data_IF_935848524783
#
_entry.id   IF_935848524783
#
_cell.length_a   1.000
_cell.length_b   1.000
_cell.length_c   1.000
_cell.angle_alpha   90.00
_cell.angle_beta   90.00
_cell.angle_gamma   90.00
#
_symmetry.space_group_name_H-M   'P 1'
#
loop_
_entity.id
_entity.type
_entity.pdbx_description
1 polymer ?
#
# COMPACT_ATOMS: atom_id res chain seq x y z
N UNK A 1 1.50 28.81 -27.80
CA UNK A 1 0.49 28.59 -27.10
C UNK A 1 1.12 28.62 -25.37
N UNK A 2 1.60 28.18 -24.80
CA UNK A 2 2.36 28.46 -23.41
C UNK A 2 3.30 29.66 -22.88
N UNK A 3 3.93 30.29 -23.83
CA UNK A 3 4.68 31.43 -24.49
C UNK A 3 4.08 32.33 -24.28
N UNK A 4 2.38 32.33 -24.11
CA UNK A 4 1.97 33.61 -24.68
C UNK A 4 1.51 34.24 -23.09
N UNK A 5 1.94 35.46 -22.96
CA UNK A 5 1.18 36.22 -21.94
C UNK A 5 -0.30 36.09 -21.48
N UNK A 6 -1.39 36.26 -22.20
CA UNK A 6 -2.30 36.33 -22.32
C UNK A 6 -3.21 35.05 -21.56
N UNK A 7 -2.22 33.63 -21.52
CA UNK A 7 -2.63 32.17 -21.42
C UNK A 7 -2.19 32.52 -19.52
N UNK A 8 -0.99 32.85 -19.73
CA UNK A 8 -0.42 32.86 -18.46
C UNK A 8 -0.88 33.96 -17.31
N UNK A 9 -1.17 34.79 -17.70
CA UNK A 9 -2.41 35.95 -16.99
C UNK A 9 -3.32 35.17 -16.69
N UNK A 10 -4.14 34.46 -17.49
CA UNK A 10 -5.63 34.34 -16.93
C UNK A 10 -5.34 33.04 -16.55
N UNK A 11 -4.44 32.36 -16.31
CA UNK A 11 -4.15 30.99 -14.94
C UNK A 11 -3.94 31.88 -14.30
N UNK A 12 -3.24 32.70 -13.94
CA UNK A 12 -2.40 33.40 -12.89
C UNK A 12 -4.32 34.13 -12.01
N UNK A 13 -5.06 34.66 -12.70
CA UNK A 13 -6.11 34.94 -12.34
C UNK A 13 -6.81 34.15 -12.37
N UNK A 14 -7.11 32.83 -12.48
CA UNK A 14 -8.08 31.46 -12.56
C UNK A 14 -7.81 30.73 -11.01
N UNK A 15 -6.87 31.09 -10.45
CA UNK A 15 -6.05 30.64 -9.09
C UNK A 15 -7.26 31.13 -8.39
N UNK A 16 -7.47 32.19 -8.22
CA UNK A 16 -7.96 33.05 -7.16
C UNK A 16 -9.41 32.48 -6.61
N UNK A 17 -10.68 32.63 -7.76
CA UNK A 17 -11.83 32.10 -8.15
C UNK A 17 -11.95 30.79 -7.29
N UNK A 18 -11.35 30.12 -7.60
CA UNK A 18 -10.67 28.48 -7.36
C UNK A 18 -10.53 28.57 -5.53
N UNK A 19 -9.79 28.97 -5.38
CA UNK A 19 -9.25 29.59 -4.09
C UNK A 19 -10.62 29.91 -2.84
N UNK A 20 -11.06 31.23 -3.83
CA UNK A 20 -12.55 31.72 -2.66
C UNK A 20 -13.66 30.82 -2.71
N UNK A 21 -14.12 29.80 -4.03
CA UNK A 21 -14.81 28.69 -3.79
C UNK A 21 -14.52 27.63 -2.43
N UNK A 22 -13.27 27.75 -2.41
CA UNK A 22 -13.41 26.44 -1.50
C UNK A 22 -13.16 27.22 0.12
N UNK A 23 -13.17 28.30 0.37
CA UNK A 23 -13.28 29.08 1.47
C UNK A 23 -13.80 28.58 2.79
N UNK A 24 -15.44 27.93 2.36
CA UNK A 24 -15.96 27.12 3.18
C UNK A 24 -15.76 25.91 3.17
N UNK A 25 -14.94 25.05 2.05
CA UNK A 25 -15.10 23.69 1.92
C UNK A 25 -13.94 23.18 2.78
N UNK A 26 -13.94 21.98 3.05
CA UNK A 26 -12.95 20.64 4.16
C UNK A 26 -11.80 20.76 3.25
N UNK A 27 -11.98 20.05 1.66
CA UNK A 27 -10.84 19.38 1.04
C UNK A 27 -9.31 20.26 0.83
N UNK A 28 -8.39 19.68 1.13
CA UNK A 28 -7.22 20.20 0.31
C UNK A 28 -7.21 19.88 -1.22
N UNK A 29 -7.14 20.77 -2.26
CA UNK A 29 -7.40 20.86 -3.29
C UNK A 29 -6.21 21.43 -4.35
N UNK A 30 -5.73 19.72 -5.39
CA UNK A 30 -4.67 20.67 -5.63
C UNK A 30 -4.99 20.46 -7.26
N UNK A 31 -4.58 21.96 -7.90
CA UNK A 31 -4.55 21.85 -9.19
C UNK A 31 -3.56 21.75 -9.91
N UNK A 32 -3.24 21.37 -11.14
CA UNK A 32 -1.87 21.94 -12.28
C UNK A 32 -2.12 23.40 -12.83
N UNK A 33 -0.99 24.24 -12.86
CA UNK A 33 -0.74 25.27 -13.40
C UNK A 33 0.37 25.26 -13.94
N UNK A 34 0.70 26.17 -15.33
CA UNK A 34 2.00 26.54 -15.80
C UNK A 34 2.18 27.80 -15.12
N UNK A 35 3.31 28.51 -14.44
CA UNK A 35 3.50 29.38 -13.74
C UNK A 35 5.04 29.88 -14.22
N UNK A 36 4.89 31.50 -13.96
CA UNK A 36 6.30 31.94 -14.10
C UNK A 36 6.51 32.26 -12.97
N UNK A 37 8.00 31.60 -12.71
CA UNK A 37 8.71 32.19 -11.84
C UNK A 37 9.83 33.02 -12.15
N UNK A 38 10.47 34.06 -11.81
CA UNK A 38 11.60 34.78 -11.98
C UNK A 38 11.40 34.67 -13.77
N UNK A 39 12.46 34.43 -14.68
CA UNK A 39 12.22 34.44 -15.92
C UNK A 39 12.34 32.94 -16.48
N UNK A 40 11.66 31.97 -15.98
CA UNK A 40 11.77 30.90 -16.32
C UNK A 40 9.67 30.60 -16.20
N UNK A 41 9.13 29.36 -16.47
CA UNK A 41 7.93 28.74 -16.74
C UNK A 41 8.54 27.16 -16.31
N UNK A 42 7.26 26.83 -15.32
CA UNK A 42 7.33 26.07 -14.46
C UNK A 42 6.05 25.04 -14.64
N UNK A 43 6.02 23.89 -14.53
CA UNK A 43 4.91 23.15 -14.91
C UNK A 43 4.69 22.47 -13.24
N UNK A 44 3.69 23.33 -12.41
CA UNK A 44 3.11 22.91 -10.95
C UNK A 44 2.05 22.79 -10.76
N UNK A 45 1.73 22.49 -9.51
CA UNK A 45 0.72 22.06 -8.84
C UNK A 45 0.42 23.01 -7.64
N UNK A 46 -0.68 23.46 -7.81
CA UNK A 46 -0.92 24.70 -6.95
C UNK A 46 -2.11 24.28 -5.85
N UNK A 47 -1.24 24.36 -4.07
CA UNK A 47 -2.25 23.39 -3.49
C UNK A 47 -3.03 24.01 -2.40
N UNK A 48 -4.29 24.63 -2.12
CA UNK A 48 -5.35 25.15 -1.94
C UNK A 48 -6.26 24.85 -0.77
N UNK A 49 -6.33 25.19 -0.15
CA UNK A 49 -7.37 24.96 1.44
C UNK A 49 -8.07 26.09 1.89
N UNK A 50 -9.43 26.40 2.30
CA UNK A 50 -9.97 26.78 2.62
C UNK A 50 -9.55 28.36 2.08
N UNK A 51 -9.98 28.84 1.05
CA UNK A 51 -9.77 29.89 0.17
C UNK A 51 -8.69 30.60 -0.05
N UNK A 52 -7.07 30.17 1.30
CA UNK A 52 -5.48 29.92 0.91
C UNK A 52 -5.01 29.51 -0.30
N UNK A 53 -4.17 29.90 -0.82
CA UNK A 53 -3.19 29.46 -1.39
C UNK A 53 -2.02 28.65 -0.63
N UNK A 54 -1.75 27.83 -0.11
CA UNK A 54 -0.92 27.12 1.17
C UNK A 54 0.47 27.03 0.42
N UNK A 55 0.66 26.52 -1.08
CA UNK A 55 2.23 26.28 -1.52
C UNK A 55 2.01 26.27 -2.94
N UNK A 56 3.07 26.11 -3.84
CA UNK A 56 2.83 25.84 -4.88
C UNK A 56 4.56 24.89 -5.59
N UNK A 57 3.93 23.71 -6.13
CA UNK A 57 5.18 22.32 -6.04
C UNK A 57 5.36 22.64 -7.91
N UNK A 58 6.54 22.59 -7.95
CA UNK A 58 7.19 22.27 -9.11
C UNK A 58 7.27 20.98 -9.97
N UNK A 59 7.11 20.74 -11.29
CA UNK A 59 7.59 19.26 -11.35
C UNK A 59 9.17 19.58 -11.51
N UNK A 60 9.81 18.05 -11.25
CA UNK A 60 11.08 17.83 -10.82
C UNK A 60 11.76 17.36 -12.14
N UNK A 61 11.06 16.18 -12.85
CA UNK A 61 11.42 15.41 -13.47
C UNK A 61 10.81 16.11 -15.27
N UNK A 62 11.46 16.55 -16.29
CA UNK A 62 10.52 16.70 -17.52
C UNK A 62 10.96 16.05 -18.72
N UNK A 63 9.75 15.21 -19.23
CA UNK A 63 10.13 13.88 -19.84
C UNK A 63 10.31 14.95 -21.27
N UNK A 64 11.39 14.28 -22.32
CA UNK A 64 11.84 15.05 -23.43
C UNK A 64 12.34 13.62 -24.60
N UNK A 65 11.63 12.69 -24.35
CA UNK A 65 11.44 11.27 -25.37
C UNK A 65 10.94 10.70 -25.48
N UNK A 66 10.41 10.45 -26.73
CA UNK A 66 9.63 9.52 -27.69
C UNK A 66 8.71 11.04 -27.92
N UNK A 67 7.54 11.09 -27.55
CA UNK A 67 6.43 11.88 -28.43
C UNK A 67 6.40 12.97 -27.36
N UNK A 68 7.50 13.33 -25.83
CA UNK A 68 7.26 14.63 -24.71
C UNK A 68 8.54 15.19 -25.43
N UNK A 69 8.31 16.69 -25.21
CA UNK A 69 9.54 17.18 -25.64
C UNK A 69 9.35 18.85 -24.60
N UNK A 70 9.09 18.25 -23.77
CA UNK A 70 8.61 19.40 -22.04
C UNK A 70 9.35 20.30 -22.00
N UNK A 71 11.21 19.91 -22.06
CA UNK A 71 12.11 20.66 -21.78
C UNK A 71 11.87 22.11 -22.78
N UNK A 72 10.83 21.70 -23.44
CA UNK A 72 11.10 22.98 -24.21
C UNK A 72 10.31 24.18 -24.00
N UNK A 73 9.75 23.84 -23.02
CA UNK A 73 8.66 24.79 -22.35
C UNK A 73 8.50 25.08 -20.74
N UNK A 74 9.70 23.87 -19.97
CA UNK A 74 9.46 24.23 -18.77
C UNK A 74 10.48 23.72 -18.45
N UNK A 75 10.63 24.78 -16.72
CA UNK A 75 12.29 24.52 -16.19
C UNK A 75 12.16 23.57 -15.30
N UNK A 76 12.77 22.58 -14.88
CA UNK A 76 13.02 21.57 -13.67
C UNK A 76 13.08 22.55 -12.48
N UNK A 77 12.09 22.02 -11.67
CA UNK A 77 12.01 22.37 -10.16
C UNK A 77 12.56 21.20 -9.46
N UNK A 78 13.64 20.73 -9.62
CA UNK A 78 14.79 19.82 -8.81
C UNK A 78 15.67 20.62 -8.00
N UNK A 79 15.74 20.51 -6.94
CA UNK A 79 16.36 21.65 -6.07
C UNK A 79 16.23 22.63 -5.43
N UNK A 80 14.47 23.00 -6.62
CA UNK A 80 14.76 24.30 -6.53
C UNK A 80 13.87 24.74 -4.78
N UNK A 81 14.45 25.10 -3.93
CA UNK A 81 13.23 26.18 -2.85
C UNK A 81 14.08 27.37 -2.70
N UNK A 82 12.40 27.75 -2.66
CA UNK A 82 12.29 28.97 -2.25
C UNK A 82 10.62 29.90 -2.01
N UNK A 83 10.16 31.36 -2.15
CA UNK A 83 8.71 31.36 -2.38
C UNK A 83 8.87 31.59 -3.90
N UNK A 84 7.54 31.72 -4.22
CA UNK A 84 6.97 32.30 -5.16
C UNK A 84 5.94 33.66 -5.42
N UNK A 85 6.68 34.74 -5.65
CA UNK A 85 6.08 35.84 -5.67
C UNK A 85 4.44 35.73 -6.59
N UNK A 86 3.95 36.09 -6.33
CA UNK A 86 2.54 36.15 -6.53
C UNK A 86 2.10 37.82 -7.41
N UNK A 87 1.22 37.54 -8.85
CA UNK A 87 0.54 38.57 -9.70
C UNK A 87 -0.58 38.32 -10.38
N UNK A 88 -1.62 38.18 -10.22
CA UNK A 88 -2.09 39.10 -8.70
C UNK A 88 -2.01 38.76 -7.41
N UNK A 89 -2.12 39.24 -6.30
CA UNK A 89 -1.73 39.03 -4.98
C UNK A 89 -2.99 37.73 -4.49
N UNK A 90 -2.21 36.27 -4.56
CA UNK A 90 -3.04 35.47 -4.23
C UNK A 90 -3.48 35.48 -3.19
N UNK A 91 -4.91 34.54 -2.25
CA UNK A 91 -5.34 34.87 -1.04
C UNK A 91 -4.24 33.68 -0.16
N UNK A 92 -3.67 34.12 0.69
CA UNK A 92 -2.95 33.08 1.19
C UNK A 92 -1.14 33.48 1.90
N UNK A 93 -0.59 34.31 0.35
CA UNK A 93 0.60 35.04 -0.03
C UNK A 93 0.54 35.81 1.79
N UNK A 94 2.02 35.90 1.94
CA UNK A 94 2.27 36.84 2.69
C UNK A 94 2.42 38.58 2.91
N UNK A 95 2.87 39.26 3.20
CA UNK A 95 2.80 40.57 3.58
C UNK A 95 3.87 40.87 2.13
N UNK A 96 4.20 40.51 1.89
CA UNK A 96 5.64 40.69 0.56
C UNK A 96 4.98 40.08 -0.45
N UNK A 97 3.58 39.20 -0.86
CA UNK A 97 3.14 38.64 -1.74
C UNK A 97 3.67 37.37 -1.63
N UNK A 98 4.13 36.49 -1.13
CA UNK A 98 5.27 35.56 -1.31
C UNK A 98 4.36 34.34 -0.56
N UNK A 99 4.56 32.95 -1.23
CA UNK A 99 4.09 31.22 -1.08
C UNK A 99 4.90 30.53 -1.28
N UNK A 100 5.16 29.80 -0.45
CA UNK A 100 6.06 28.84 -0.26
C UNK A 100 6.64 27.86 -2.10
N UNK A 101 7.50 28.00 -2.33
CA UNK A 101 8.06 27.54 -3.53
C UNK A 101 8.78 26.41 -3.75
N UNK A 102 8.66 24.88 -3.82
CA UNK A 102 9.85 23.67 -4.19
C UNK A 102 9.09 22.23 -4.25
N UNK A 103 9.72 21.51 -4.81
CA UNK A 103 9.41 20.00 -4.64
C UNK A 103 9.26 19.61 -3.14
N UNK A 104 10.40 20.35 -2.41
CA UNK A 104 10.47 19.84 -1.48
C UNK A 104 9.36 20.15 0.24
N UNK A 105 7.99 20.55 -0.25
CA UNK A 105 6.78 20.91 0.59
C UNK A 105 6.26 19.84 1.02
N UNK A 106 5.94 19.84 2.34
CA UNK A 106 5.18 18.45 2.64
C UNK A 106 3.71 19.76 3.39
N UNK A 107 2.95 19.19 2.98
CA UNK A 107 1.30 19.97 3.84
C UNK A 107 0.97 18.85 5.27
N UNK A 108 1.07 19.85 6.27
CA UNK A 108 0.80 19.03 7.07
C UNK A 108 -0.32 19.50 7.69
N UNK A 109 -1.29 18.80 8.26
CA UNK A 109 -2.69 19.01 9.30
C UNK A 109 -2.29 19.28 10.51
N UNK A 110 -2.54 20.31 11.22
CA UNK A 110 -1.69 20.67 12.78
C UNK A 110 -2.75 19.85 13.16
N UNK A 111 -3.94 19.93 13.42
CA UNK A 111 -4.96 19.26 14.21
C UNK A 111 -5.56 17.39 13.76
N UNK A 112 -4.28 16.93 12.68
CA UNK A 112 -4.59 15.49 12.39
C UNK A 112 -2.79 15.48 11.78
N UNK A 113 -2.32 15.24 13.22
CA UNK A 113 -0.50 15.02 12.63
C UNK A 113 -0.08 13.92 11.55
N UNK A 114 -0.95 13.11 11.78
CA UNK A 114 -0.72 11.32 10.53
C UNK A 114 -1.40 12.02 9.17
N UNK A 115 -1.84 13.45 9.11
CA UNK A 115 -2.30 13.28 7.50
C UNK A 115 -0.81 14.83 7.19
N UNK A 116 0.35 13.96 6.23
CA UNK A 116 0.90 14.93 5.61
C UNK A 116 1.09 14.29 4.31
N UNK A 117 0.86 15.70 3.27
CA UNK A 117 0.79 15.14 2.18
C UNK A 117 1.87 15.97 1.13
N UNK A 118 2.21 14.99 -0.20
CA UNK A 118 3.12 15.42 -1.01
C UNK A 118 2.62 15.32 -2.22
N UNK A 119 3.07 16.83 -3.00
CA UNK A 119 2.29 16.68 -4.65
C UNK A 119 4.08 16.42 -5.65
N UNK A 120 3.32 15.66 -6.42
CA UNK A 120 4.29 15.41 -7.66
C UNK A 120 3.33 15.74 -8.58
N UNK A 121 4.17 15.72 -9.78
CA UNK A 121 3.67 15.85 -11.38
C UNK A 121 4.05 14.56 -12.05
N UNK A 122 3.24 13.89 -13.08
CA UNK A 122 3.39 12.87 -13.94
C UNK A 122 4.64 12.54 -14.09
N UNK A 123 5.67 12.73 -14.70
CA UNK A 123 6.90 11.97 -15.24
C UNK A 123 7.76 11.84 -14.00
N UNK A 124 7.41 12.28 -12.76
CA UNK A 124 8.38 12.60 -11.16
C UNK A 124 8.12 11.00 -10.78
N UNK A 125 6.85 10.44 -11.08
CA UNK A 125 6.75 9.11 -10.65
C UNK A 125 7.66 7.94 -11.46
N UNK A 126 7.97 8.52 -12.58
CA UNK A 126 8.17 7.55 -13.88
C UNK A 126 10.04 7.33 -13.34
N UNK A 127 10.85 8.26 -12.79
CA UNK A 127 11.87 8.45 -12.29
C UNK A 127 12.18 7.01 -11.63
N UNK A 128 13.78 6.63 -11.57
CA UNK A 128 14.49 5.62 -10.18
C UNK A 128 13.91 6.10 -9.00
N UNK A 129 14.39 7.34 -8.28
CA UNK A 129 13.93 7.81 -7.18
C UNK A 129 12.65 8.94 -7.31
N UNK A 130 12.03 8.99 -7.08
CA UNK A 130 10.52 9.71 -7.29
C UNK A 130 10.75 10.60 -5.61
N UNK A 131 10.27 12.36 -6.16
CA UNK A 131 10.25 13.12 -5.11
C UNK A 131 9.06 12.33 -3.90
N UNK A 132 8.20 11.47 -4.48
CA UNK A 132 7.41 11.10 -3.21
C UNK A 132 8.03 10.52 -2.44
N UNK A 133 9.13 9.22 -3.42
CA UNK A 133 9.51 8.10 -1.85
C UNK A 133 10.63 9.32 -0.79
N UNK A 134 11.25 10.51 -1.40
CA UNK A 134 12.25 11.46 -0.58
C UNK A 134 10.90 11.81 0.22
N UNK A 135 9.73 12.08 0.11
CA UNK A 135 8.84 12.82 0.88
C UNK A 135 8.18 11.88 1.54
N UNK A 136 8.18 10.61 1.48
CA UNK A 136 7.29 9.59 2.28
C UNK A 136 8.69 9.70 3.67
N UNK A 137 9.97 9.61 3.17
CA UNK A 137 10.81 9.02 4.45
C UNK A 137 10.98 10.52 5.31
N UNK A 138 11.00 11.59 4.36
CA UNK A 138 10.76 12.62 5.59
C UNK A 138 9.43 12.85 6.12
N UNK A 139 8.71 11.80 5.90
CA UNK A 139 7.32 12.14 7.01
C UNK A 139 5.56 12.11 5.85
N UNK A 140 5.52 12.01 4.59
CA UNK A 140 4.87 12.25 3.98
C UNK A 140 3.64 10.52 4.42
N UNK A 141 2.39 10.85 4.27
CA UNK A 141 1.78 9.87 4.37
C UNK A 141 0.71 9.23 3.31
N UNK A 142 0.55 10.36 2.74
CA UNK A 142 -0.34 10.58 1.59
C UNK A 142 0.52 10.96 0.20
N UNK A 143 0.55 10.60 -0.92
CA UNK A 143 1.64 11.18 -2.04
C UNK A 143 0.32 11.15 -3.14
N UNK A 144 0.56 12.26 -3.70
CA UNK A 144 -0.64 12.98 -4.81
C UNK A 144 0.40 13.25 -5.98
N UNK A 145 0.11 12.53 -7.38
CA UNK A 145 0.52 12.70 -8.77
C UNK A 145 -0.65 13.13 -9.70
N UNK A 146 -0.67 14.59 -10.13
CA UNK A 146 -0.99 15.26 -11.00
C UNK A 146 -0.49 14.56 -12.03
N UNK A 147 -1.32 13.96 -13.07
CA UNK A 147 -0.76 13.28 -14.53
C UNK A 147 -1.40 14.15 -15.60
N UNK A 148 -0.59 14.30 -16.78
CA UNK A 148 -0.99 14.41 -18.00
C UNK A 148 -0.61 13.39 -18.82
N UNK A 149 -0.35 12.13 -18.72
CA UNK A 149 0.47 10.83 -19.27
C UNK A 149 -0.68 10.79 -20.13
N UNK A 150 -0.02 10.56 -21.47
CA UNK A 150 -1.13 10.05 -22.99
C UNK A 150 -1.15 8.55 -22.70
N UNK A 151 -2.66 8.11 -22.87
CA UNK A 151 -2.75 6.19 -23.31
C UNK A 151 -2.32 6.37 -24.55
N UNK A 152 -1.04 5.30 -24.22
CA UNK A 152 -0.61 4.01 -24.61
C UNK A 152 -1.06 2.59 -24.63
N UNK A 153 -1.14 1.79 -25.23
CA UNK A 153 -2.17 0.31 -25.52
C UNK A 153 -0.99 -0.25 -24.12
N UNK A 154 -1.37 -0.86 -22.88
CA UNK A 154 -0.51 -1.68 -22.06
C UNK A 154 0.09 -0.44 -20.67
N UNK A 155 0.02 1.10 -21.31
CA UNK A 155 0.43 2.33 -20.66
C UNK A 155 -0.16 1.76 -19.02
N UNK A 156 -1.48 1.61 -18.87
CA UNK A 156 -2.61 1.67 -17.76
C UNK A 156 -1.76 0.57 -16.65
N UNK A 157 -1.25 -0.46 -17.07
CA UNK A 157 -0.78 -1.54 -16.18
C UNK A 157 0.56 -0.93 -15.50
N UNK A 158 1.50 -0.07 -16.29
CA UNK A 158 2.54 0.33 -15.68
C UNK A 158 2.38 1.30 -14.73
N UNK A 159 1.68 2.48 -14.87
CA UNK A 159 0.71 3.20 -13.97
C UNK A 159 0.14 2.64 -12.67
N UNK A 160 -0.57 1.37 -12.93
CA UNK A 160 -0.75 0.88 -11.85
C UNK A 160 0.79 0.08 -11.02
N UNK A 161 1.34 -0.13 -11.84
CA UNK A 161 2.82 -0.76 -11.22
C UNK A 161 3.07 0.11 -10.58
N UNK A 162 3.33 1.55 -11.00
CA UNK A 162 4.38 2.08 -10.19
C UNK A 162 4.18 2.80 -9.24
N UNK A 163 1.91 3.36 -9.09
CA UNK A 163 1.72 3.67 -7.62
C UNK A 163 1.14 2.58 -6.65
N UNK A 164 0.99 1.22 -6.85
CA UNK A 164 1.27 0.27 -6.17
C UNK A 164 2.53 -0.06 -5.76
N UNK A 165 3.76 0.20 -6.26
CA UNK A 165 4.95 0.03 -5.96
C UNK A 165 5.44 1.13 -4.86
N UNK A 166 4.90 2.51 -5.24
CA UNK A 166 5.82 3.38 -4.75
C UNK A 166 4.72 3.39 -3.27
N UNK A 167 3.15 3.47 -3.21
CA UNK A 167 2.19 3.10 -2.04
C UNK A 167 2.99 1.78 -0.94
N UNK A 168 3.16 0.89 -1.71
CA UNK A 168 3.85 -0.09 -0.76
C UNK A 168 5.11 -0.28 0.25
N UNK A 169 5.81 0.44 -0.93
CA UNK A 169 7.75 1.09 0.10
C UNK A 169 7.53 1.69 0.71
N UNK A 170 6.59 2.90 0.23
CA UNK A 170 6.47 4.28 1.58
C UNK A 170 6.03 3.91 2.55
N UNK A 171 4.85 2.91 2.37
CA UNK A 171 4.04 2.78 4.14
C UNK A 171 2.94 4.24 3.47
N UNK A 172 2.30 4.39 2.38
CA UNK A 172 1.83 5.30 2.51
C UNK A 172 0.69 4.76 1.31
N UNK A 173 -0.64 6.16 1.38
CA UNK A 173 -1.51 6.20 0.50
C UNK A 173 -0.96 6.67 -0.50
N UNK A 174 -1.17 6.49 -1.87
CA UNK A 174 -0.88 6.91 -3.36
C UNK A 174 -1.57 7.30 -4.37
N UNK A 175 -2.21 8.57 -4.38
CA UNK A 175 -3.43 8.98 -5.15
C UNK A 175 -2.95 9.27 -6.66
N UNK A 176 -3.24 8.80 -7.62
CA UNK A 176 -3.01 9.32 -9.17
C UNK A 176 -4.02 9.89 -9.75
N UNK A 177 -4.26 11.03 -10.89
CA UNK A 177 -5.33 11.50 -11.11
C UNK A 177 -4.93 12.18 -12.89
N UNK A 178 -5.34 11.75 -13.65
CA UNK A 178 -5.05 11.48 -15.05
C UNK A 178 -5.56 12.55 -15.62
N UNK A 179 -5.61 13.48 -16.92
CA UNK A 179 -5.79 14.13 -17.48
C UNK A 179 -6.98 13.45 -18.45
N UNK A 180 -8.09 14.01 -18.86
CA UNK A 180 -9.07 13.65 -19.36
C UNK A 180 -10.01 14.85 -20.67
N UNK A 181 -10.80 14.12 -21.12
CA UNK A 181 -11.78 14.97 -21.87
C UNK A 181 -11.62 16.54 -21.90
N UNK A 182 -11.24 17.31 -22.78
CA UNK A 182 -11.14 18.07 -22.72
C UNK A 182 -9.52 19.05 -22.97
N UNK A 183 -8.13 17.97 -22.49
CA UNK A 183 -7.41 18.17 -22.99
C UNK A 183 -7.13 17.98 -24.85
N UNK A 184 -6.00 18.93 -25.26
CA UNK A 184 -5.39 18.58 -26.46
C UNK A 184 -5.55 17.67 -27.16
N UNK A 185 -5.70 16.77 -27.98
CA UNK A 185 -5.50 15.62 -28.73
C UNK A 185 -4.65 15.40 -30.00
N UNK A 186 -4.11 16.68 -30.42
CA UNK A 186 -3.49 16.38 -31.58
C UNK A 186 -2.41 15.32 -32.23
N UNK A 187 -1.67 14.66 -31.12
CA UNK A 187 -1.08 13.59 -31.66
C UNK A 187 -1.49 12.21 -30.56
N UNK A 188 -2.20 12.84 -29.21
CA UNK A 188 -2.29 12.13 -27.96
C UNK A 188 -3.65 12.11 -27.73
N UNK A 189 -4.32 10.59 -26.72
CA UNK A 189 -5.07 10.87 -26.44
C UNK A 189 -5.60 10.45 -24.42
N UNK A 190 -6.14 11.09 -24.07
CA UNK A 190 -6.23 10.58 -22.72
C UNK A 190 -7.46 10.26 -22.07
N UNK A 191 -7.07 9.40 -20.66
CA UNK A 191 -8.15 8.37 -20.44
C UNK A 191 -9.05 8.78 -19.01
N UNK A 192 -8.60 9.77 -18.50
CA UNK A 192 -8.92 10.30 -17.67
C UNK A 192 -9.13 9.36 -16.01
N UNK A 193 -8.09 8.30 -16.56
CA UNK A 193 -7.96 7.34 -15.17
C UNK A 193 -7.41 8.17 -13.78
N UNK A 194 -8.17 7.81 -12.53
CA UNK A 194 -8.13 7.99 -11.02
C UNK A 194 -7.75 6.58 -10.42
N UNK A 195 -6.70 6.72 -9.51
CA UNK A 195 -6.50 5.36 -8.33
C UNK A 195 -6.39 5.97 -7.24
N UNK A 196 -6.32 5.31 -6.26
CA UNK A 196 -6.01 5.06 -5.09
C UNK A 196 -5.23 4.11 -4.24
N UNK A 197 -3.64 3.76 -3.94
CA UNK A 197 -2.95 2.86 -3.44
C UNK A 197 -3.05 2.73 -1.96
N UNK A 198 -3.08 2.12 -1.51
CA UNK A 198 -2.73 2.24 0.25
C UNK A 198 -1.87 0.95 0.68
N UNK A 199 -0.62 1.31 0.57
CA UNK A 199 0.14 0.04 0.93
C UNK A 199 0.15 -0.89 -0.11
N UNK A 200 -0.20 -0.84 -1.30
CA UNK A 200 0.33 -1.92 -2.25
C UNK A 200 -0.75 -2.58 -2.58
N UNK A 201 -2.63 -1.83 -1.80
CA UNK A 201 -3.98 -2.68 -1.68
C UNK A 201 -4.29 -1.76 -2.84
N UNK A 202 -4.88 -1.94 -4.07
CA UNK A 202 -5.81 -1.12 -4.55
C UNK A 202 -6.75 -0.61 -4.04
N UNK A 203 -7.50 0.58 -3.38
CA UNK A 203 -8.39 0.75 -2.73
C UNK A 203 -9.97 1.18 -3.77
N UNK A 204 -9.34 1.95 -4.92
CA UNK A 204 -10.81 1.95 -5.47
C UNK A 204 -9.87 2.89 -7.02
N UNK A 205 -10.85 2.84 -7.95
CA UNK A 205 -10.21 3.35 -9.68
C UNK A 205 -11.46 3.84 -9.94
N UNK A 206 -11.45 4.92 -11.28
CA UNK A 206 -12.41 5.33 -12.48
C UNK A 206 -12.25 4.56 -13.80
N UNK A 207 -13.08 3.85 -13.91
CA UNK A 207 -13.03 3.50 -15.19
C UNK A 207 -12.42 4.90 -16.32
N UNK A 208 -11.80 4.43 -17.09
CA UNK A 208 -11.44 4.74 -18.62
C UNK A 208 -12.05 5.33 -19.30
N UNK A 209 -11.42 6.29 -20.32
CA UNK A 209 -12.21 7.39 -21.16
C UNK A 209 -13.81 7.33 -20.87
N UNK A 210 -13.74 8.07 -19.99
CA UNK A 210 -15.14 8.53 -19.09
C UNK A 210 -16.13 9.76 -20.31
N UNK A 211 -16.93 8.98 -20.38
CA UNK A 211 -18.53 10.53 -20.93
C UNK A 211 -18.36 11.38 -19.60
N UNK A 212 -17.68 12.85 -19.55
CA UNK A 212 -17.34 13.16 -18.56
C UNK A 212 -16.73 13.45 -17.45
N UNK A 213 -17.36 14.08 -16.28
CA UNK A 213 -16.14 14.02 -15.05
C UNK A 213 -16.55 12.62 -14.16
N UNK A 214 -15.05 12.22 -13.98
CA UNK A 214 -15.45 10.97 -12.56
C UNK A 214 -14.30 11.37 -11.98
N UNK A 215 -14.73 10.62 -10.38
CA UNK A 215 -14.13 10.75 -9.48
C UNK A 215 -14.13 9.47 -8.81
N UNK A 216 -13.07 9.09 -8.10
CA UNK A 216 -12.65 8.06 -7.37
C UNK A 216 -12.87 8.43 -5.56
N UNK A 217 -13.90 7.88 -4.82
CA UNK A 217 -13.65 8.35 -3.43
C UNK A 217 -13.11 7.09 -2.77
N UNK A 218 -12.39 7.35 -1.79
CA UNK A 218 -12.24 5.85 -1.06
C UNK A 218 -11.78 6.65 0.40
N UNK A 219 -12.26 6.23 1.70
CA UNK A 219 -11.24 5.84 3.07
C UNK A 219 -9.50 5.73 2.77
N UNK A 220 -8.88 6.39 3.27
CA UNK A 220 -7.47 5.95 3.71
C UNK A 220 -7.55 5.46 5.12
N UNK A 221 -6.88 4.83 5.59
CA UNK A 221 -6.37 4.42 7.39
C UNK A 221 -5.30 5.21 7.38
N UNK A 222 -4.76 6.41 7.85
CA UNK A 222 -3.36 6.91 8.40
C UNK A 222 -3.02 6.61 9.54
N UNK A 223 -3.86 5.72 10.62
CA UNK A 223 -3.38 4.94 11.76
C UNK A 223 -2.76 4.19 11.31
N UNK A 224 -2.87 2.84 10.18
CA UNK A 224 -2.61 1.49 9.71
C UNK A 224 -1.09 2.22 8.94
N UNK A 225 -0.89 3.22 8.76
CA UNK A 225 0.20 3.68 7.84
C UNK A 225 1.44 3.48 9.00
N UNK A 226 0.99 4.49 9.80
CA UNK A 226 1.46 4.88 11.14
C UNK A 226 1.88 3.58 11.81
N UNK A 227 0.97 2.67 11.94
CA UNK A 227 1.43 1.60 13.16
C UNK A 227 2.32 0.44 11.69
N UNK A 228 2.00 0.81 10.82
CA UNK A 228 3.08 -0.12 9.93
C UNK A 228 4.89 0.57 9.63
N UNK A 229 4.51 1.87 9.45
CA UNK A 229 6.08 2.25 9.79
C UNK A 229 6.81 2.51 10.69
N UNK A 230 5.99 1.97 11.86
CA UNK A 230 6.43 1.57 13.28
C UNK A 230 7.00 0.73 13.65
N UNK A 231 6.21 -0.49 13.16
CA UNK A 231 6.91 -2.13 12.72
C UNK A 231 7.96 -2.30 11.93
N UNK A 232 7.77 -1.57 11.00
CA UNK A 232 8.92 -1.75 9.71
C UNK A 232 10.47 -0.92 10.28
N UNK A 233 11.04 -1.05 11.04
CA UNK A 233 12.28 -0.86 11.94
C UNK A 233 13.69 0.13 10.22
N UNK A 234 13.44 -1.13 9.27
CA UNK A 234 14.10 -0.51 7.97
C UNK A 234 13.63 0.52 7.80
N UNK A 235 12.42 0.99 7.30
CA UNK A 235 11.60 2.41 7.02
C UNK A 235 12.23 3.53 7.47
N UNK A 236 12.55 3.26 9.13
CA UNK A 236 13.23 4.93 10.17
C UNK A 236 15.13 4.70 9.70
N UNK A 237 15.45 3.52 9.22
CA UNK A 237 16.60 3.53 9.39
C UNK A 237 16.92 3.90 8.07
N UNK A 238 16.39 3.84 6.68
CA UNK A 238 16.68 4.37 5.28
C UNK A 238 16.16 6.02 5.35
N UNK A 239 15.51 6.37 6.20
CA UNK A 239 15.34 8.11 6.62
C UNK A 239 16.61 8.45 6.98
N UNK A 240 16.88 7.61 8.07
CA UNK A 240 17.92 8.28 8.88
C UNK A 240 19.38 8.71 7.74
N UNK A 241 18.99 7.27 7.08
CA UNK A 241 20.38 7.32 6.13
C UNK A 241 20.63 8.40 4.89
N UNK A 242 19.42 8.79 4.46
CA UNK A 242 19.11 9.79 3.27
C UNK A 242 18.85 11.15 4.12
N UNK A 243 18.69 11.45 4.97
CA UNK A 243 18.19 12.90 5.81
C UNK A 243 19.19 13.69 5.87
N UNK A 244 20.68 13.16 5.76
CA UNK A 244 21.89 14.12 5.99
C UNK A 244 22.29 14.65 4.46
N UNK A 245 21.55 14.06 3.24
CA UNK A 245 21.92 13.97 2.10
C UNK A 245 20.81 15.15 1.48
N UNK A 246 20.00 15.86 1.83
CA UNK A 246 18.79 15.98 0.68
C UNK A 246 17.95 17.59 1.53
N UNK A 247 19.02 17.86 2.32
CA UNK A 247 18.30 19.57 2.49
C UNK A 247 17.31 19.65 3.54
N UNK A 248 16.13 18.54 3.47
CA UNK A 248 15.17 19.15 4.40
C UNK A 248 13.65 19.56 3.51
N UNK A 249 12.78 18.03 3.99
CA UNK A 249 11.76 19.22 3.34
C UNK A 249 11.14 20.07 4.53
N UNK A 250 10.53 21.19 3.73
CA UNK A 250 9.68 22.14 4.38
C UNK A 250 8.30 21.48 5.04
N UNK A 251 7.88 22.20 5.68
CA UNK A 251 6.60 22.03 6.62
C UNK A 251 5.75 23.21 6.81
N UNK A 252 4.32 23.00 5.35
CA UNK A 252 3.48 23.78 5.16
C UNK A 252 2.30 23.16 6.50
N UNK A 253 2.13 24.29 6.94
CA UNK A 253 0.97 23.61 8.32
C UNK A 253 -0.47 24.43 7.98
N UNK A 254 -1.35 23.45 7.63
CA UNK A 254 -2.94 24.01 8.02
C UNK A 254 -3.97 23.17 8.93
N UNK A 255 -4.79 23.60 9.42
CA UNK A 255 -5.98 23.37 10.09
C UNK A 255 -6.96 22.75 9.18
N UNK A 256 -7.13 21.51 9.64
CA UNK A 256 -8.51 20.60 8.47
C UNK A 256 -9.68 21.11 9.28
N UNK A 257 -9.68 20.81 10.26
CA UNK A 257 -11.36 20.56 11.24
C UNK A 257 -11.93 19.99 10.58
N UNK A 258 -11.62 18.62 10.67
CA UNK A 258 -12.57 17.69 10.24
C UNK A 258 -14.18 17.44 11.32
N UNK A 259 -15.17 17.26 10.61
CA UNK A 259 -16.38 17.04 10.85
C UNK A 259 -16.26 15.72 12.24
N UNK A 260 -16.67 15.67 13.34
CA UNK A 260 -16.85 14.79 14.56
C UNK A 260 -17.57 14.05 14.10
N UNK A 261 -18.05 12.48 14.73
CA UNK A 261 -18.92 11.69 14.68
C UNK A 261 -19.03 10.76 13.43
N UNK A 262 -20.13 9.66 13.17
CA UNK A 262 -19.84 9.00 12.07
C UNK A 262 -20.16 9.39 10.71
N UNK A 263 -19.10 9.39 10.13
CA UNK A 263 -19.00 9.54 8.58
C UNK A 263 -19.56 8.64 7.83
N UNK A 264 -19.50 7.44 8.25
CA UNK A 264 -19.53 6.19 7.05
C UNK A 264 -18.66 6.19 6.64
N UNK A 265 -18.34 4.41 6.40
CA UNK A 265 -17.53 4.13 5.77
C UNK A 265 -17.55 3.79 4.27
N UNK A 266 -16.53 4.18 3.47
CA UNK A 266 -16.39 3.59 2.33
C UNK A 266 -15.49 2.75 1.76
N UNK A 267 -14.41 2.64 2.43
CA UNK A 267 -13.51 1.20 2.73
C UNK A 267 -14.28 -0.27 2.58
N UNK A 268 -14.30 -1.17 1.51
CA UNK A 268 -13.96 -2.61 2.13
C UNK A 268 -13.27 -2.90 3.39
N UNK A 269 -14.19 -3.26 3.95
CA UNK A 269 -13.61 -4.00 5.28
C UNK A 269 -13.72 -5.86 5.47
N UNK A 270 -12.51 -6.05 5.33
CA UNK A 270 -12.93 -8.23 4.50
C UNK A 270 -13.13 -8.69 6.29
N UNK A 271 -14.36 -9.70 5.66
CA UNK A 271 -14.86 -9.89 6.98
C UNK A 271 -13.77 -11.06 7.51
N UNK A 272 -13.36 -11.99 6.64
CA UNK A 272 -12.38 -12.91 7.16
C UNK A 272 -11.01 -12.36 6.92
N UNK A 273 -10.11 -11.81 7.46
CA UNK A 273 -8.97 -10.31 6.80
C UNK A 273 -7.36 -11.80 6.86
N UNK A 274 -7.52 -12.78 7.21
CA UNK A 274 -6.58 -13.80 7.02
C UNK A 274 -6.61 -14.77 5.51
N UNK A 275 -8.09 -14.53 4.91
CA UNK A 275 -9.05 -15.18 3.65
C UNK A 275 -9.04 -14.53 2.93
N UNK A 276 -8.27 -14.61 1.42
CA UNK A 276 -8.70 -13.50 0.22
C UNK A 276 -9.89 -14.05 -0.03
N UNK A 277 -10.76 -12.77 -0.45
CA UNK A 277 -12.05 -12.86 -1.54
C UNK A 277 -11.99 -13.46 -2.48
N UNK A 278 -10.70 -13.39 -3.22
CA UNK A 278 -10.41 -13.28 -4.70
C UNK A 278 -9.86 -15.06 -4.35
N UNK A 279 -10.21 -16.03 -5.46
CA UNK A 279 -10.21 -17.11 -5.75
C UNK A 279 -9.11 -17.41 -6.20
N UNK A 280 -8.01 -16.84 -6.69
CA UNK A 280 -7.03 -17.18 -7.47
C UNK A 280 -5.58 -17.04 -6.10
N UNK A 281 -6.02 -15.93 -5.65
CA UNK A 281 -5.36 -15.55 -4.29
C UNK A 281 -5.50 -16.15 -3.19
N UNK A 282 -6.08 -16.95 -2.64
CA UNK A 282 -6.78 -17.95 -1.90
C UNK A 282 -6.41 -19.02 -2.31
N UNK A 283 -6.49 -19.50 -3.61
CA UNK A 283 -5.44 -20.65 -4.27
C UNK A 283 -4.15 -20.33 -3.78
N UNK A 284 -3.64 -19.16 -4.06
CA UNK A 284 -1.70 -19.08 -4.25
C UNK A 284 -1.49 -19.32 -3.08
N UNK A 285 -2.50 -18.46 -1.78
CA UNK A 285 -1.93 -18.30 -0.31
C UNK A 285 -2.26 -19.51 -0.03
N UNK A 286 -2.97 -20.57 -0.07
CA UNK A 286 -3.25 -21.92 0.61
C UNK A 286 -2.05 -22.67 -0.18
N UNK A 287 -1.87 -22.62 -1.40
CA UNK A 287 -0.70 -23.53 -1.68
C UNK A 287 0.63 -23.21 -1.14
N UNK A 288 0.71 -21.34 -1.01
CA UNK A 288 2.36 -21.36 -0.04
C UNK A 288 1.76 -21.56 1.36
N UNK A 289 0.92 -21.27 2.19
CA UNK A 289 0.82 -22.04 3.58
C UNK A 289 1.05 -23.46 3.84
N UNK A 290 0.76 -24.51 2.75
CA UNK A 290 1.12 -25.78 2.45
C UNK A 290 2.46 -25.89 2.64
N UNK A 291 3.02 -25.62 1.38
CA UNK A 291 4.28 -26.54 1.44
C UNK A 291 5.36 -25.43 1.81
N UNK A 292 5.24 -24.15 2.41
CA UNK A 292 6.31 -23.59 3.65
C UNK A 292 6.05 -24.88 4.54
N UNK A 293 4.97 -24.88 5.89
CA UNK A 293 4.76 -26.49 6.40
C UNK A 293 5.51 -27.86 5.47
N UNK A 294 5.73 -27.71 4.62
CA UNK A 294 6.16 -28.79 4.09
C UNK A 294 7.64 -29.11 4.10
N UNK A 295 7.70 -28.17 3.62
CA UNK A 295 9.31 -27.95 3.34
C UNK A 295 10.03 -27.43 4.84
N UNK A 296 9.34 -27.08 5.44
CA UNK A 296 10.24 -26.75 6.45
C UNK A 296 10.41 -27.94 7.55
N UNK A 297 9.06 -29.18 7.81
CA UNK A 297 9.00 -30.12 7.95
C UNK A 297 10.44 -31.05 7.25
N UNK A 298 10.69 -31.75 6.13
CA UNK A 298 11.41 -31.69 5.62
C UNK A 298 12.87 -31.50 5.79
N UNK A 299 13.32 -29.92 5.67
CA UNK A 299 14.58 -29.86 6.26
C UNK A 299 14.95 -30.10 7.64
N UNK A 300 14.00 -30.29 8.87
CA UNK A 300 14.22 -30.69 9.78
C UNK A 300 14.84 -32.12 9.86
N UNK A 301 13.84 -32.93 8.97
CA UNK A 301 13.95 -34.64 9.28
C UNK A 301 15.72 -34.91 8.23
N UNK A 302 15.90 -34.04 7.14
CA UNK A 302 16.70 -34.25 6.68
C UNK A 302 18.12 -33.56 8.00
N UNK A 303 18.03 -32.71 8.46
CA UNK A 303 19.04 -32.39 9.22
C UNK A 303 19.57 -33.49 10.75
N UNK A 304 18.15 -33.88 11.24
CA UNK A 304 18.13 -34.73 11.89
C UNK A 304 18.85 -36.16 11.47
N UNK A 305 18.78 -36.83 9.97
CA UNK A 305 19.06 -37.95 9.28
C UNK A 305 20.48 -37.61 8.79
N UNK A 306 20.75 -36.51 8.83
CA UNK A 306 22.29 -36.32 8.11
C UNK A 306 22.16 -36.50 6.92
N UNK A 307 21.10 -36.59 5.83
CA UNK A 307 20.93 -36.57 4.82
C UNK A 307 20.85 -37.97 4.44
N UNK A 308 20.74 -38.98 5.25
CA UNK A 308 20.63 -40.16 4.57
C UNK A 308 19.45 -40.92 5.39
N UNK A 309 18.89 -41.35 4.04
CA UNK A 309 17.17 -41.74 4.45
C UNK A 309 16.91 -43.02 5.06
N UNK A 310 17.52 -43.57 5.41
CA UNK A 310 17.58 -44.85 6.83
C UNK A 310 17.51 -44.49 7.69
N UNK A 311 18.43 -43.01 8.26
CA UNK A 311 18.63 -42.24 9.40
C UNK A 311 17.72 -41.30 9.68
N UNK A 312 16.88 -40.92 8.69
CA UNK A 312 15.42 -39.54 9.09
C UNK A 312 14.60 -40.44 10.36
N UNK A 313 14.15 -38.93 11.08
CA UNK A 313 13.33 -39.73 12.59
C UNK A 313 12.02 -40.25 11.85
N UNK A 314 11.29 -40.52 12.85
CA UNK A 314 9.59 -41.26 12.58
C UNK A 314 8.82 -39.77 12.94
N UNK A 315 8.21 -39.92 12.70
CA UNK A 315 7.51 -38.36 12.48
C UNK A 315 6.02 -39.29 13.55
N UNK A 316 6.08 -38.92 15.12
CA UNK A 316 5.14 -38.81 16.05
C UNK A 316 4.14 -37.84 16.02
N UNK A 317 2.75 -38.33 15.36
CA UNK A 317 1.68 -36.76 15.65
C UNK A 317 0.33 -37.90 17.00
N UNK A 318 -0.35 -36.81 17.40
CA UNK A 318 -1.46 -36.88 18.02
C UNK A 318 -2.56 -36.80 16.83
N UNK A 319 -3.60 -37.66 16.72
CA UNK A 319 -4.82 -37.50 16.21
C UNK A 319 -6.06 -37.18 16.53
N UNK A 320 -6.42 -36.11 16.74
CA UNK A 320 -7.46 -35.84 17.35
C UNK A 320 -8.96 -36.06 16.73
N UNK A 321 -8.61 -35.88 14.71
CA UNK A 321 -9.64 -35.69 14.33
C UNK A 321 -10.53 -34.34 14.14
N UNK A 322 -9.58 -33.77 14.89
CA UNK A 322 -9.76 -31.99 14.61
C UNK A 322 -9.23 -31.71 13.70
N UNK A 323 -9.40 -30.15 12.83
CA UNK A 323 -8.43 -29.82 11.41
C UNK A 323 -7.20 -29.24 11.91
N UNK A 324 -7.01 -29.13 13.21
CA UNK A 324 -5.27 -28.82 13.27
C UNK A 324 -4.50 -30.17 13.03
N UNK A 325 -4.75 -31.25 13.97
CA UNK A 325 -4.48 -32.64 13.87
C UNK A 325 -4.55 -33.23 12.01
N UNK A 326 -5.24 -33.05 11.55
CA UNK A 326 -5.66 -33.37 10.41
C UNK A 326 -4.62 -32.86 9.51
N UNK A 327 -4.50 -31.27 9.49
CA UNK A 327 -3.45 -30.62 8.50
C UNK A 327 -2.16 -31.09 8.54
N UNK A 328 -1.87 -31.41 10.22
CA UNK A 328 -0.50 -31.44 10.48
C UNK A 328 -0.28 -32.73 9.87
N UNK A 329 -0.84 -33.92 9.92
CA UNK A 329 -1.52 -35.35 9.35
C UNK A 329 -0.77 -35.12 7.61
N UNK A 330 -1.58 -34.44 7.39
CA UNK A 330 -1.54 -34.35 5.80
C UNK A 330 0.02 -33.53 5.02
N UNK A 331 0.44 -32.91 5.96
CA UNK A 331 1.79 -32.15 5.93
C UNK A 331 2.80 -33.02 6.21
N UNK A 332 1.95 -34.02 7.17
CA UNK A 332 3.50 -35.12 7.16
C UNK A 332 3.80 -36.26 6.45
N UNK A 333 2.29 -36.41 5.71
CA UNK A 333 2.28 -37.35 4.45
C UNK A 333 3.11 -36.94 3.66
N UNK A 334 2.88 -35.47 3.42
CA UNK A 334 3.35 -35.14 1.82
C UNK A 334 4.79 -35.22 1.96
N UNK A 335 5.56 -34.51 3.10
CA UNK A 335 6.93 -34.70 3.35
C UNK A 335 7.77 -35.94 3.42
N UNK A 336 7.02 -37.18 3.84
CA UNK A 336 7.14 -38.18 3.72
C UNK A 336 7.26 -38.40 2.00
N UNK A 337 6.06 -38.60 1.27
CA UNK A 337 6.27 -38.71 -0.29
C UNK A 337 7.27 -37.96 -0.67
N UNK A 338 7.63 -36.33 -0.75
CA UNK A 338 8.65 -35.69 -0.93
C UNK A 338 10.15 -36.16 -0.83
N UNK A 339 10.34 -36.75 0.52
CA UNK A 339 11.40 -37.55 0.98
C UNK A 339 11.98 -38.98 0.26
N UNK A 340 10.99 -39.32 -0.50
CA UNK A 340 10.84 -40.82 -0.89
C UNK A 340 10.51 -42.03 0.17
N UNK A 341 10.08 -41.52 1.63
CA UNK A 341 9.94 -42.07 2.46
C UNK A 341 8.85 -42.78 2.63
N UNK A 342 8.73 -43.89 3.02
CA UNK A 342 7.10 -44.61 3.11
C UNK A 342 6.60 -44.32 4.31
N UNK A 343 5.12 -44.28 4.38
CA UNK A 343 4.28 -43.44 4.90
C UNK A 343 4.22 -44.25 6.36
N UNK A 344 4.35 -45.31 6.34
CA UNK A 344 4.66 -45.75 7.62
C UNK A 344 5.64 -45.32 8.36
N UNK A 345 6.89 -44.17 7.90
CA UNK A 345 7.43 -43.21 8.67
C UNK A 345 6.49 -42.53 9.46
N UNK A 346 5.71 -42.57 9.13
CA UNK A 346 4.35 -41.37 10.22
C UNK A 346 3.56 -42.91 11.17
N UNK A 347 3.79 -42.49 12.75
CA UNK A 347 3.15 -43.26 13.56
C UNK A 347 2.34 -42.29 14.02
N UNK A 348 1.08 -42.41 13.85
CA UNK A 348 -0.56 -41.68 14.37
C UNK A 348 -1.14 -42.10 15.83
N UNK A 349 -1.01 -41.61 16.91
CA UNK A 349 -2.26 -41.78 17.96
C UNK A 349 -3.37 -41.40 18.04
N UNK A 350 -4.26 -41.72 18.16
CA UNK A 350 -5.67 -41.45 18.59
C UNK A 350 -6.06 -41.84 20.22
N UNK A 351 -5.90 -40.52 21.00
CA UNK A 351 -5.94 -40.88 22.45
C UNK A 351 -7.46 -40.34 22.89
N UNK A 352 -8.37 -40.95 22.96
CA UNK A 352 -9.99 -41.02 23.40
C UNK A 352 -9.56 -40.83 24.68
N UNK A 353 -9.96 -38.98 25.38
CA UNK A 353 -10.44 -38.91 26.60
C UNK A 353 -11.83 -39.35 27.11
N UNK A 354 -11.97 -38.00 28.35
CA UNK A 354 -13.44 -38.08 28.95
C UNK A 354 -14.48 -37.31 27.54
N UNK A 355 -13.80 -36.24 27.00
CA UNK A 355 -14.91 -35.74 26.24
C UNK A 355 -14.43 -35.89 24.98
N UNK A 356 -13.81 -36.78 24.62
CA UNK A 356 -14.10 -37.95 23.30
C UNK A 356 -14.96 -38.09 22.28
N UNK A 357 -15.77 -37.45 20.90
CA UNK A 357 -16.80 -38.32 20.72
C UNK A 357 -16.31 -39.22 19.66
N UNK A 358 -17.45 -39.76 19.65
CA UNK A 358 -17.49 -40.85 18.67
C UNK A 358 -17.17 -40.47 17.36
N UNK A 359 -17.78 -39.26 16.91
CA UNK A 359 -17.58 -38.60 15.62
C UNK A 359 -16.10 -38.44 15.28
N UNK A 360 -15.50 -37.43 16.35
CA UNK A 360 -13.88 -37.22 16.04
C UNK A 360 -13.44 -38.07 16.27
N UNK A 361 -13.44 -39.24 16.72
CA UNK A 361 -13.00 -40.07 16.83
C UNK A 361 -12.68 -41.55 15.11
N UNK A 362 -14.01 -41.09 14.83
CA UNK A 362 -13.87 -42.06 13.67
C UNK A 362 -13.36 -41.27 12.38
N UNK A 363 -13.49 -40.02 12.67
CA UNK A 363 -12.62 -39.23 11.95
C UNK A 363 -10.94 -39.10 11.60
N UNK A 364 -10.76 -39.32 13.07
CA UNK A 364 -8.91 -39.28 12.92
C UNK A 364 -8.93 -41.02 12.18
N UNK A 365 -9.27 -42.39 12.89
CA UNK A 365 -9.17 -43.53 12.05
C UNK A 365 -9.11 -43.26 10.52
N UNK A 366 -10.38 -43.00 9.78
CA UNK A 366 -10.41 -42.99 8.76
C UNK A 366 -9.42 -42.05 7.80
N UNK A 367 -8.88 -41.21 8.16
CA UNK A 367 -7.69 -39.97 7.70
C UNK A 367 -6.51 -41.21 8.12
N UNK A 368 -6.43 -41.76 9.32
CA UNK A 368 -4.77 -42.59 9.49
C UNK A 368 -5.01 -43.74 8.30
N UNK A 369 -6.28 -43.93 8.38
CA UNK A 369 -6.24 -45.62 7.10
C UNK A 369 -6.16 -45.01 5.84
N UNK A 370 -6.53 -43.68 5.62
CA UNK A 370 -6.51 -43.41 3.63
C UNK A 370 -5.28 -42.78 3.45
N UNK A 371 -4.38 -42.60 4.61
CA UNK A 371 -3.00 -41.89 4.96
C UNK A 371 -1.87 -42.80 4.65
N UNK A 372 -2.76 -43.90 4.85
CA UNK A 372 -1.89 -45.51 5.01
C UNK A 372 -0.75 -45.59 5.88
N UNK A 373 -1.01 -44.77 6.91
CA UNK A 373 0.12 -44.73 8.07
C UNK A 373 -0.01 -45.89 9.19
N UNK A 374 1.19 -45.54 9.82
CA UNK A 374 1.13 -46.27 11.30
C UNK A 374 0.04 -46.02 12.18
N UNK A 375 -0.50 -46.13 12.93
CA UNK A 375 -1.66 -45.45 13.68
C UNK A 375 -1.82 -47.06 15.20
N UNK A 376 -2.41 -45.87 16.20
CA UNK A 376 -2.99 -46.87 17.15
C UNK A 376 -3.69 -46.06 18.00
N UNK A 377 -4.33 -46.76 18.91
CA UNK A 377 -5.35 -46.22 19.96
C UNK A 377 -4.82 -46.37 21.29
N UNK A 378 -4.41 -45.18 21.42
CA UNK A 378 -4.47 -45.22 23.32
C UNK A 378 -4.96 -43.95 24.33
N UNK A 379 -6.04 -45.11 25.01
CA UNK A 379 -6.90 -44.72 26.14
C UNK A 379 -6.53 -44.09 26.81
N UNK A 380 -6.48 -43.24 27.10
CA UNK A 380 -5.83 -42.24 28.23
C UNK A 380 -6.60 -42.06 29.00
N UNK A 381 -7.86 -42.27 29.61
CA UNK A 381 -8.74 -42.29 30.45
C UNK A 381 -8.15 -42.91 31.89
N UNK A 382 -7.95 -44.07 32.04
CA UNK A 382 -7.04 -45.02 33.40
C UNK A 382 -5.97 -43.79 34.05
N UNK A 383 -5.20 -43.42 32.94
CA UNK A 383 -3.96 -42.51 33.22
C UNK A 383 -4.21 -41.26 34.04
N UNK A 384 -4.76 -40.56 33.30
CA UNK A 384 -6.60 -39.36 33.72
C UNK A 384 -6.65 -39.52 34.59
N UNK A 385 -7.76 -40.60 34.88
CA UNK A 385 -8.08 -41.01 36.58
C UNK A 385 -7.85 -41.20 37.38
N UNK A 386 -6.17 -41.82 37.15
CA UNK A 386 -5.33 -42.02 38.48
C UNK A 386 -5.14 -40.44 38.82
N UNK A 387 -4.45 -39.90 37.56
CA UNK A 387 -3.92 -38.03 38.10
C UNK A 387 -4.65 -37.55 39.14
N UNK A 388 -6.44 -37.37 38.22
CA UNK A 388 -7.46 -36.95 39.26
C UNK A 388 -7.22 -37.03 40.61
N UNK A 389 -7.10 -38.63 40.51
CA UNK A 389 -7.23 -39.28 42.47
C UNK A 389 -5.97 -38.57 43.04
N UNK A 390 -4.98 -38.36 42.37
CA UNK A 390 -3.44 -38.22 43.11
C UNK A 390 -3.75 -36.63 43.46
N UNK A 391 -4.50 -35.92 42.19
CA UNK A 391 -5.03 -34.48 42.83
C UNK A 391 -5.51 -34.11 43.55
N UNK A 392 -6.47 -35.13 44.38
CA UNK A 392 -7.48 -35.53 45.22
C UNK A 392 -8.94 -33.93 44.30
N UNK A 393 -9.19 -34.43 42.99
CA UNK A 393 -9.74 -34.01 42.14
C UNK A 393 -11.62 -35.01 42.37
N UNK A 394 -12.14 -33.97 42.76
CA UNK A 394 -13.42 -34.58 43.14
C UNK A 394 -14.17 -35.00 41.59
N UNK A 395 -13.56 -35.81 40.87
CA UNK A 395 -14.39 -36.55 39.78
C UNK A 395 -15.09 -37.88 39.68
#
# INVERSE_FOLDING_TARGET
LLMQDVLLDAVDEAVVPIAEATAKLLPLVVVGAPLRHGNRLYNCGVVIHRGEVLGVSPKSFLPNYREFYEKRHFASGAGHQGEFLVRPQWPGADVDGEIPFGPDLLFTADDHPDLAVHVEICEDMWVPIPPSHEAALAGATVLLNLSASPITVGRAEDRHLLARSASARCNAAYLYAAASAGESTTDLSWDGMTMVYEMGDLLGESDRFPDGPRRTVVDVDLDRLRQERIRQGSFHDNAEAYAADQGGFRVVPFTLRPPSGDLGLRRAVDRLPLVPDDEDRLAQDCYEAYNIQVSGLEQRMRAIGGGDPARMPTIVIGVSGGLDSTHALIVAAKACDRLGLPRTHIIGFTMPGFATSAGTKSNAIHLMESLEITWEELDIRPAATQMLKDLGHPF
#
